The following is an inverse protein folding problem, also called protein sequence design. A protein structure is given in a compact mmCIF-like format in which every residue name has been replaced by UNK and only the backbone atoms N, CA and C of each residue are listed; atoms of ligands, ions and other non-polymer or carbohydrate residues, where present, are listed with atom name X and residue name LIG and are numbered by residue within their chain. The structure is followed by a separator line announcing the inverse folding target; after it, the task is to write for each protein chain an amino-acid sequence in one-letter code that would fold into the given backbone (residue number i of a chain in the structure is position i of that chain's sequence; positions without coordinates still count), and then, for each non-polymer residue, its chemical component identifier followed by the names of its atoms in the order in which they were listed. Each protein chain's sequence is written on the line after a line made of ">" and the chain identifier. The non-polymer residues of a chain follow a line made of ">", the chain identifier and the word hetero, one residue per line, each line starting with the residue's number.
data_IF_431181819423
#
_entry.id   IF_431181819423
#
_cell.length_a   1.000
_cell.length_b   1.000
_cell.length_c   1.000
_cell.angle_alpha   90.00
_cell.angle_beta   90.00
_cell.angle_gamma   90.00
#
_symmetry.space_group_name_H-M   'P 1'
#
loop_
_entity.id
_entity.type
_entity.pdbx_description
1 polymer ?
#
# COMPACT_ATOMS: atom_id res chain seq x y z
N UNK A 1 -17.70 5.30 -17.36
CA UNK A 1 -17.52 4.19 -17.32
C UNK A 1 -18.69 3.56 -16.95
N UNK A 2 -19.65 2.12 -17.14
CA UNK A 2 -20.80 2.11 -16.98
C UNK A 2 -20.45 0.97 -15.83
N UNK A 3 -21.24 1.23 -14.69
CA UNK A 3 -21.14 0.15 -13.27
C UNK A 3 -20.85 -1.34 -13.59
N UNK A 4 -21.64 -2.04 -14.70
CA UNK A 4 -20.71 -3.13 -14.82
C UNK A 4 -19.40 -3.39 -14.88
N UNK A 5 -18.72 -2.38 -16.14
CA UNK A 5 -17.57 -2.49 -16.53
C UNK A 5 -16.95 -2.14 -15.89
N UNK A 6 -17.05 -1.61 -14.80
CA UNK A 6 -16.07 -0.92 -13.70
C UNK A 6 -15.89 -2.12 -12.68
N UNK A 7 -16.91 -3.25 -12.67
CA UNK A 7 -16.91 -4.34 -11.95
C UNK A 7 -16.13 -4.79 -12.01
N UNK A 8 -16.31 -5.39 -13.60
CA UNK A 8 -15.45 -6.63 -14.50
C UNK A 8 -14.14 -5.95 -14.35
N UNK A 9 -13.68 -4.53 -14.00
CA UNK A 9 -12.56 -4.00 -14.24
C UNK A 9 -11.88 -4.13 -12.69
N UNK A 10 -12.55 -4.47 -11.87
CA UNK A 10 -12.54 -4.70 -9.97
C UNK A 10 -11.69 -6.16 -10.23
N UNK A 11 -13.17 -6.63 -10.83
CA UNK A 11 -12.89 -8.66 -10.80
C UNK A 11 -11.17 -8.84 -11.45
N UNK A 12 -10.84 -7.82 -12.70
CA UNK A 12 -9.72 -8.43 -13.23
C UNK A 12 -8.40 -8.02 -12.43
N UNK A 13 -8.58 -6.59 -11.37
CA UNK A 13 -7.34 -5.89 -11.00
C UNK A 13 -7.02 -7.21 -9.77
N UNK A 14 -8.26 -7.66 -9.03
CA UNK A 14 -7.94 -8.89 -7.93
C UNK A 14 -7.77 -10.14 -8.31
N UNK A 15 -8.00 -10.43 -9.55
CA UNK A 15 -7.37 -11.80 -10.16
C UNK A 15 -5.61 -11.46 -10.31
N UNK A 16 -5.58 -10.65 -10.79
CA UNK A 16 -4.08 -10.51 -11.19
C UNK A 16 -3.41 -10.04 -10.23
N UNK A 17 -3.67 -9.56 -8.92
CA UNK A 17 -3.40 -9.32 -7.38
C UNK A 17 -2.71 -7.91 -7.70
N UNK A 18 -3.52 -6.91 -8.55
CA UNK A 18 -3.02 -5.73 -8.15
C UNK A 18 -4.16 -4.54 -7.50
N UNK A 19 -3.23 -4.17 -6.65
CA UNK A 19 -3.66 -3.25 -5.48
C UNK A 19 -4.74 -2.01 -6.33
N UNK A 20 -5.96 -1.63 -5.56
CA UNK A 20 -6.19 -0.94 -5.99
C UNK A 20 -7.21 0.37 -4.76
N UNK A 21 -7.75 1.11 -5.07
CA UNK A 21 -9.07 1.77 -4.12
C UNK A 21 -10.01 1.94 -4.95
N UNK A 22 -11.24 1.61 -4.35
CA UNK A 22 -12.51 1.37 -4.63
C UNK A 22 -13.37 2.83 -4.66
N UNK A 23 -13.49 3.93 -5.20
CA UNK A 23 -13.81 5.19 -4.59
C UNK A 23 -15.24 5.33 -5.08
N UNK A 24 -15.99 5.57 -3.96
CA UNK A 24 -17.40 5.85 -4.11
C UNK A 24 -18.18 7.10 -3.42
N UNK A 25 -18.95 8.28 -4.45
CA UNK A 25 -19.87 8.73 -4.11
C UNK A 25 -20.73 8.18 -3.04
N UNK A 26 -20.46 8.79 -1.80
CA UNK A 26 -21.99 8.39 -1.13
C UNK A 26 -22.77 9.61 -0.60
N UNK A 27 -22.34 11.13 -0.95
CA UNK A 27 -23.07 12.14 -1.12
C UNK A 27 -22.79 13.10 -1.68
N UNK A 28 -23.74 13.64 -2.20
CA UNK A 28 -23.45 15.01 -3.24
C UNK A 28 -24.17 15.80 -2.74
N UNK A 29 -23.73 17.11 -2.84
CA UNK A 29 -24.40 18.49 -2.51
C UNK A 29 -24.54 19.64 -4.04
N UNK A 30 -25.60 19.16 -4.41
CA UNK A 30 -25.22 20.85 -5.53
C UNK A 30 -25.30 22.33 -5.17
N UNK A 31 -24.10 22.63 -5.92
CA UNK A 31 -24.00 22.45 -7.69
C UNK A 31 -22.78 21.54 -8.01
N UNK A 32 -22.61 20.28 -7.96
CA UNK A 32 -22.05 19.37 -8.15
C UNK A 32 -22.02 18.49 -9.75
N UNK A 33 -20.83 17.97 -10.37
CA UNK A 33 -21.06 17.12 -11.78
C UNK A 33 -21.71 15.54 -11.00
N UNK A 34 -21.38 14.90 -9.96
CA UNK A 34 -21.79 13.91 -9.63
C UNK A 34 -22.97 13.81 -8.65
N UNK A 35 -23.04 12.83 -8.70
CA UNK A 35 -24.21 11.56 -7.63
C UNK A 35 -23.71 11.06 -7.03
N UNK A 36 -24.52 10.80 -5.66
CA UNK A 36 -24.65 9.21 -4.89
C UNK A 36 -24.49 8.15 -5.75
N UNK A 37 -23.34 6.88 -5.69
CA UNK A 37 -23.25 5.85 -6.18
C UNK A 37 -22.49 6.11 -7.48
N UNK A 38 -21.77 7.18 -7.84
CA UNK A 38 -21.15 7.88 -8.83
C UNK A 38 -19.57 6.80 -8.36
N UNK A 39 -19.11 6.55 -9.07
CA UNK A 39 -17.84 5.52 -8.34
C UNK A 39 -16.08 5.72 -9.33
N UNK A 40 -15.06 4.79 -9.16
CA UNK A 40 -13.87 4.76 -9.79
C UNK A 40 -12.84 3.98 -8.96
N UNK A 41 -12.31 4.05 -9.86
CA UNK A 41 -11.00 3.00 -9.77
C UNK A 41 -10.00 3.60 -9.44
N UNK A 42 -8.76 3.51 -8.59
CA UNK A 42 -8.19 4.43 -8.23
C UNK A 42 -6.67 3.39 -8.19
N UNK A 43 -5.78 3.37 -9.40
CA UNK A 43 -4.39 2.53 -9.47
C UNK A 43 -3.61 2.90 -8.27
N UNK A 44 -2.41 1.92 -8.03
CA UNK A 44 -1.37 2.03 -7.35
C UNK A 44 -0.41 3.36 -7.87
N UNK A 45 -0.31 3.91 -9.33
CA UNK A 45 0.04 5.05 -9.86
C UNK A 45 -0.65 6.30 -10.31
N UNK A 46 -1.78 6.21 -9.64
CA UNK A 46 -2.71 6.95 -9.15
C UNK A 46 -3.24 7.47 -10.28
N UNK A 47 -3.31 6.51 -11.78
CA UNK A 47 -4.57 6.32 -12.64
C UNK A 47 -5.86 5.86 -11.61
N UNK A 48 -6.88 7.05 -12.50
CA UNK A 48 -8.23 6.79 -12.05
C UNK A 48 -9.24 6.48 -13.40
N UNK A 49 -9.60 5.57 -13.00
CA UNK A 49 -11.01 4.60 -13.84
C UNK A 49 -12.29 5.26 -13.41
N UNK A 50 -13.06 5.77 -14.32
CA UNK A 50 -14.39 6.18 -13.73
C UNK A 50 -15.07 7.57 -13.51
N UNK A 51 -15.59 7.61 -12.66
CA UNK A 51 -16.06 8.71 -12.52
C UNK A 51 -16.19 9.44 -10.64
N UNK A 52 -15.28 10.48 -10.64
CA UNK A 52 -15.83 10.36 -9.24
C UNK A 52 -16.12 12.46 -8.76
N UNK A 53 -15.85 13.46 -9.80
CA UNK A 53 -15.84 14.66 -10.19
C UNK A 53 -14.72 15.17 -11.40
N UNK A 54 -14.82 16.33 -11.30
CA UNK A 54 -14.16 17.01 -12.15
C UNK A 54 -12.29 17.25 -11.76
N UNK A 55 -11.63 17.51 -12.59
CA UNK A 55 -10.23 17.57 -12.29
C UNK A 55 -9.59 17.75 -10.69
N UNK A 56 -10.27 18.94 -9.82
CA UNK A 56 -9.86 19.27 -8.59
C UNK A 56 -10.36 18.38 -7.84
N UNK A 57 -11.38 17.85 -7.74
CA UNK A 57 -11.82 16.86 -6.92
C UNK A 57 -11.18 15.38 -7.26
N UNK A 58 -10.62 14.88 -8.49
CA UNK A 58 -10.21 13.85 -9.17
C UNK A 58 -8.85 14.10 -8.02
N UNK A 59 -8.29 15.09 -8.13
CA UNK A 59 -6.92 15.44 -7.25
C UNK A 59 -6.82 14.90 -6.08
N UNK A 60 -7.74 15.58 -4.95
CA UNK A 60 -7.88 14.92 -3.94
C UNK A 60 -7.94 13.92 -3.62
N UNK A 61 -8.59 13.02 -4.38
CA UNK A 61 -9.33 11.46 -4.52
C UNK A 61 -8.12 10.90 -4.88
N UNK A 62 -6.97 11.01 -5.91
CA UNK A 62 -5.98 11.06 -5.91
C UNK A 62 -4.77 10.46 -5.07
N UNK A 63 -4.68 11.68 -4.11
CA UNK A 63 -3.77 11.75 -3.35
C UNK A 63 -4.49 10.79 -2.36
N UNK A 64 -5.44 11.14 -1.70
CA UNK A 64 -6.36 10.13 -0.29
C UNK A 64 -6.12 8.85 -0.50
N UNK A 65 -6.73 8.35 -2.11
CA UNK A 65 -6.25 7.28 -2.41
C UNK A 65 -5.08 5.68 -2.10
N UNK A 66 -3.94 7.22 -2.49
CA UNK A 66 -2.82 6.32 -2.47
C UNK A 66 -2.10 6.24 -1.23
N UNK A 67 -2.37 7.23 -0.16
CA UNK A 67 -2.33 7.29 1.32
C UNK A 67 -2.86 5.89 1.65
N UNK A 68 -4.48 5.87 1.06
CA UNK A 68 -5.33 4.62 1.59
C UNK A 68 -4.52 3.02 1.34
N UNK A 69 -3.84 3.00 0.00
CA UNK A 69 -3.42 2.25 -0.32
C UNK A 69 -2.03 1.64 0.55
N UNK A 70 -1.36 2.78 0.57
CA UNK A 70 -0.38 2.79 1.81
C UNK A 70 -0.64 2.06 3.27
N UNK A 71 -1.47 2.73 3.98
CA UNK A 71 -2.34 2.24 4.84
C UNK A 71 -2.80 1.45 5.28
N UNK A 72 -3.56 1.34 3.82
CA UNK A 72 -4.61 -0.43 4.04
C UNK A 72 -5.73 -0.02 4.76
N UNK A 73 -6.24 1.23 5.08
CA UNK A 73 -7.54 1.31 6.03
C UNK A 73 -8.83 2.28 5.49
N UNK A 74 -9.86 1.90 5.14
CA UNK A 74 -10.45 2.51 4.51
C UNK A 74 -10.43 4.24 5.12
N UNK A 75 -11.05 4.66 4.22
CA UNK A 75 -10.87 6.71 4.51
C UNK A 75 -12.95 6.98 3.90
N UNK A 76 -13.40 7.88 4.54
CA UNK A 76 -14.46 8.79 4.49
C UNK A 76 -13.86 10.26 3.97
N UNK A 77 -13.70 10.77 2.80
CA UNK A 77 -13.20 11.68 2.26
C UNK A 77 -14.40 12.90 1.66
N UNK A 78 -14.01 14.37 2.62
CA UNK A 78 -14.87 15.10 2.64
C UNK A 78 -14.20 16.26 1.73
N UNK A 79 -15.03 16.30 0.47
CA UNK A 79 -14.38 17.91 -0.29
C UNK A 79 -15.67 18.99 0.10
N UNK A 80 -14.94 19.87 0.20
CA UNK A 80 -16.08 21.51 0.76
C UNK A 80 -15.48 22.44 -0.01
N UNK A 81 -16.08 23.46 -0.23
CA UNK A 81 -15.82 24.29 -1.56
C UNK A 81 -14.79 25.76 -0.81
N UNK A 82 -15.16 26.06 1.07
CA UNK A 82 -15.22 26.68 1.43
C UNK A 82 -14.30 26.42 3.19
N UNK A 83 -13.67 27.13 3.60
CA UNK A 83 -12.27 26.61 4.51
C UNK A 83 -13.75 27.78 5.89
N UNK A 84 -14.94 28.07 5.72
CA UNK A 84 -15.70 28.54 6.55
C UNK A 84 -16.46 27.64 7.20
N UNK A 85 -16.74 26.04 6.57
CA UNK A 85 -17.45 25.39 7.13
C UNK A 85 -17.34 24.38 8.23
N UNK A 86 -17.61 25.04 9.75
CA UNK A 86 -17.21 24.74 10.84
C UNK A 86 -17.46 23.08 11.25
N UNK A 87 -18.89 22.73 10.56
CA UNK A 87 -19.26 21.28 10.34
C UNK A 87 -18.51 20.24 9.60
N UNK A 88 -17.75 21.30 8.92
CA UNK A 88 -16.43 20.40 8.05
C UNK A 88 -15.85 19.30 8.96
N UNK A 89 -15.15 19.38 10.42
CA UNK A 89 -14.95 18.29 11.27
C UNK A 89 -15.69 17.24 11.96
N UNK A 90 -15.96 16.41 10.63
CA UNK A 90 -16.87 15.01 11.05
C UNK A 90 -15.74 14.28 11.39
N UNK A 91 -15.92 13.66 12.53
CA UNK A 91 -15.20 12.38 13.41
C UNK A 91 -15.14 11.23 12.43
N UNK A 92 -13.93 10.74 11.98
CA UNK A 92 -13.59 9.83 10.87
C UNK A 92 -13.57 10.30 9.60
N UNK A 93 -13.93 11.38 9.38
CA UNK A 93 -13.49 12.04 7.80
C UNK A 93 -12.41 13.20 8.00
N UNK A 94 -11.73 12.76 6.93
CA UNK A 94 -10.56 13.90 6.25
C UNK A 94 -11.54 14.78 5.46
N UNK A 95 -11.15 16.49 5.91
CA UNK A 95 -11.83 17.59 4.88
C UNK A 95 -11.02 17.67 3.69
N UNK A 96 -11.52 18.23 3.09
CA UNK A 96 -10.34 18.41 1.92
C UNK A 96 -11.15 19.78 1.70
N UNK A 97 -10.72 20.99 1.24
CA UNK A 97 -11.44 22.37 1.09
C UNK A 97 -10.59 22.38 -0.44
N UNK A 98 -11.58 22.69 -1.45
CA UNK A 98 -11.50 22.85 -2.51
C UNK A 98 -12.19 23.85 -3.17
N UNK A 99 -11.35 25.19 -3.82
CA UNK A 99 -12.12 26.32 -3.99
C UNK A 99 -12.21 26.54 -5.67
N UNK A 100 -12.92 25.07 -5.78
CA UNK A 100 -13.76 24.55 -7.25
C UNK A 100 -15.12 25.70 -7.45
N UNK A 101 -14.74 26.22 -8.95
CA UNK A 101 -16.11 27.11 -9.11
C UNK A 101 -17.42 26.16 -9.17
N UNK A 102 -17.32 25.29 -8.74
CA UNK A 102 -18.69 24.40 -8.51
C UNK A 102 -19.71 24.58 -7.58
N UNK A 103 -18.60 25.09 -6.70
CA UNK A 103 -19.28 25.06 -5.22
C UNK A 103 -20.00 24.06 -4.47
N UNK A 104 -20.19 22.95 -4.85
CA UNK A 104 -21.00 22.22 -4.21
C UNK A 104 -19.71 21.13 -3.18
N UNK A 105 -20.62 20.39 -2.20
CA UNK A 105 -19.92 19.55 -1.65
C UNK A 105 -20.20 17.97 -1.74
N UNK A 106 -19.40 17.09 -1.65
CA UNK A 106 -19.31 15.95 -1.72
C UNK A 106 -18.33 14.92 -0.80
N UNK A 107 -18.95 13.55 -0.55
CA UNK A 107 -18.21 12.41 0.26
C UNK A 107 -18.15 11.81 -0.59
N UNK A 108 -16.55 10.77 -0.35
CA UNK A 108 -16.10 9.63 -1.30
C UNK A 108 -15.89 9.01 -0.19
N UNK A 109 -16.53 7.91 -0.17
CA UNK A 109 -15.83 6.47 0.52
C UNK A 109 -14.70 5.97 -0.30
N UNK A 110 -13.35 5.80 -0.28
CA UNK A 110 -12.10 5.11 -0.38
C UNK A 110 -11.65 4.03 0.23
N UNK A 111 -11.98 2.68 -0.49
CA UNK A 111 -11.87 1.61 0.34
C UNK A 111 -10.61 0.73 -0.43
N UNK A 112 -9.78 0.37 0.36
CA UNK A 112 -8.53 -0.07 -0.11
C UNK A 112 -8.79 -1.96 -0.48
N UNK A 113 -8.42 -2.34 -1.64
CA UNK A 113 -8.69 -3.52 -2.37
C UNK A 113 -7.30 -4.23 -2.61
N UNK A 114 -6.86 -4.96 -1.07
CA UNK A 114 -5.62 -5.34 -1.43
C UNK A 114 -5.30 -6.74 -1.48
N UNK A 115 -4.22 -7.39 -2.38
CA UNK A 115 -4.54 -8.93 -2.47
C UNK A 115 -4.06 -9.53 -1.59
N UNK A 116 -4.62 -10.54 -0.95
CA UNK A 116 -4.27 -11.58 0.39
C UNK A 116 -2.87 -11.65 0.43
N UNK A 117 -2.22 -11.45 2.02
CA UNK A 117 -0.82 -11.73 1.89
C UNK A 117 -0.27 -12.67 1.06
N UNK A 118 0.81 -12.96 0.50
CA UNK A 118 1.00 -14.24 -0.01
C UNK A 118 2.11 -14.79 1.14
N UNK A 119 1.76 -16.26 1.38
CA UNK A 119 3.02 -17.02 2.05
C UNK A 119 3.61 -18.02 1.26
N UNK A 120 4.80 -18.24 1.11
CA UNK A 120 5.29 -19.57 0.40
C UNK A 120 6.02 -20.09 1.13
N UNK A 121 5.82 -21.26 1.16
CA UNK A 121 6.19 -22.54 2.07
C UNK A 121 6.53 -23.42 0.56
N UNK A 122 8.36 -23.46 1.10
CA UNK A 122 9.14 -24.15 0.53
C UNK A 122 9.21 -25.56 1.28
N UNK A 123 8.63 -26.80 0.53
CA UNK A 123 8.67 -28.38 1.15
C UNK A 123 7.24 -28.88 1.58
N UNK A 124 7.10 -29.78 0.72
CA UNK A 124 5.98 -30.47 0.87
C UNK A 124 5.98 -31.56 2.33
N UNK A 125 5.72 -31.09 3.24
CA UNK A 125 5.82 -31.49 4.15
C UNK A 125 4.25 -31.62 5.31
N UNK A 126 4.00 -31.93 6.35
CA UNK A 126 3.15 -32.12 7.36
C UNK A 126 3.21 -30.58 7.53
N UNK A 127 4.07 -29.96 8.10
CA UNK A 127 4.25 -28.49 8.52
C UNK A 127 3.51 -27.68 7.12
N UNK A 128 4.24 -28.21 6.35
CA UNK A 128 3.80 -27.33 4.94
C UNK A 128 2.03 -27.18 5.03
N UNK A 129 1.66 -28.26 4.54
CA UNK A 129 0.46 -28.28 4.75
C UNK A 129 -0.81 -27.81 5.71
N UNK A 130 -0.17 -27.94 7.00
CA UNK A 130 -0.69 -27.58 8.18
C UNK A 130 -0.58 -25.90 8.19
N UNK A 131 0.43 -25.33 7.90
CA UNK A 131 0.18 -23.78 7.04
C UNK A 131 -0.24 -23.38 6.27
N UNK A 132 -0.17 -24.48 5.11
CA UNK A 132 -1.47 -24.09 4.18
C UNK A 132 -2.84 -23.76 4.46
N UNK A 133 -3.38 -24.57 5.57
CA UNK A 133 -4.94 -24.72 5.58
C UNK A 133 -4.83 -23.80 6.94
N UNK A 134 -4.34 -23.80 7.68
CA UNK A 134 -4.13 -22.84 8.91
C UNK A 134 -4.28 -21.21 8.34
N UNK A 135 -3.22 -20.98 7.52
CA UNK A 135 -2.95 -19.67 6.53
C UNK A 135 -4.23 -19.11 6.14
N UNK A 136 -5.10 -20.05 5.43
CA UNK A 136 -5.96 -19.56 4.48
C UNK A 136 -7.42 -19.55 5.34
N UNK A 137 -7.78 -19.79 6.55
CA UNK A 137 -8.34 -19.28 7.08
C UNK A 137 -8.09 -18.10 8.06
N UNK A 138 -6.81 -17.64 8.10
CA UNK A 138 -6.45 -16.42 8.41
C UNK A 138 -6.20 -15.21 7.51
N UNK A 139 -6.92 -15.81 6.60
CA UNK A 139 -7.03 -14.70 5.15
C UNK A 139 -5.64 -14.97 4.14
N UNK A 140 -4.86 -15.67 4.48
CA UNK A 140 -3.43 -15.55 3.59
C UNK A 140 -3.96 -16.33 2.05
N UNK A 141 -2.78 -16.11 1.24
CA UNK A 141 -2.73 -16.69 -0.02
C UNK A 141 -1.47 -17.75 0.41
N UNK A 142 -1.67 -18.64 0.65
CA UNK A 142 -0.62 -19.81 0.70
C UNK A 142 0.07 -20.76 0.05
N UNK A 143 1.11 -20.84 -0.61
CA UNK A 143 1.82 -21.54 -1.81
C UNK A 143 2.59 -22.43 -1.53
N UNK A 144 2.01 -23.87 -1.43
CA UNK A 144 3.16 -24.83 -0.93
C UNK A 144 3.94 -25.34 -2.17
N UNK A 145 5.66 -25.21 -2.58
CA UNK A 145 6.28 -25.28 -3.69
C UNK A 145 7.42 -26.59 -3.29
N UNK A 146 7.56 -27.27 -3.98
CA UNK A 146 8.45 -28.74 -3.72
C UNK A 146 10.37 -27.93 -4.12
N UNK A 147 10.59 -26.69 -4.28
CA UNK A 147 11.45 -26.43 -5.04
C UNK A 147 11.74 -25.07 -4.68
N UNK A 148 13.02 -24.08 -5.86
CA UNK A 148 12.93 -23.00 -5.52
C UNK A 148 11.64 -21.99 -5.54
N UNK A 149 11.18 -20.98 -4.71
CA UNK A 149 10.64 -20.40 -4.97
C UNK A 149 10.40 -19.49 -6.27
N UNK A 150 8.87 -18.97 -7.08
CA UNK A 150 9.18 -17.60 -7.48
C UNK A 150 8.39 -16.52 -6.66
N UNK A 151 8.94 -15.78 -6.23
CA UNK A 151 8.78 -14.81 -5.14
C UNK A 151 8.79 -13.98 -6.25
N UNK A 152 7.39 -12.95 -5.80
CA UNK A 152 6.78 -11.63 -6.23
C UNK A 152 6.79 -10.99 -5.22
N UNK A 153 5.33 -11.03 -4.57
CA UNK A 153 5.20 -9.86 -3.45
C UNK A 153 4.72 -10.77 -2.46
N UNK A 154 5.43 -11.42 -1.75
CA UNK A 154 5.79 -12.32 -0.78
C UNK A 154 5.90 -11.36 0.85
N UNK A 155 4.64 -11.60 1.54
CA UNK A 155 4.92 -11.20 3.10
C UNK A 155 5.39 -12.46 3.50
N UNK A 156 5.60 -13.52 3.77
CA UNK A 156 6.43 -14.32 3.99
C UNK A 156 7.37 -15.78 3.51
N UNK A 157 8.23 -16.33 3.59
CA UNK A 157 9.16 -17.40 2.94
C UNK A 157 8.88 -18.04 4.17
N UNK A 158 8.54 -19.53 4.38
CA UNK A 158 8.95 -20.15 5.23
C UNK A 158 9.42 -21.73 4.61
N UNK A 159 10.74 -21.97 4.72
CA UNK A 159 11.42 -23.04 4.52
C UNK A 159 11.21 -23.77 5.24
N UNK A 160 10.41 -24.97 5.49
CA UNK A 160 10.39 -26.82 5.91
C UNK A 160 10.59 -28.04 5.14
N UNK A 161 11.54 -28.01 4.30
CA UNK A 161 12.22 -28.88 3.20
C UNK A 161 12.66 -29.99 3.67
N UNK A 162 12.92 -30.23 5.01
CA UNK A 162 14.13 -31.21 5.70
C UNK A 162 15.40 -31.39 5.19
N UNK A 163 16.02 -30.03 4.47
CA UNK A 163 17.87 -29.99 3.86
C UNK A 163 17.59 -30.32 2.55
N UNK A 164 16.59 -30.28 2.04
CA UNK A 164 16.31 -30.01 -0.06
C UNK A 164 16.24 -28.77 -0.06
N UNK A 165 17.50 -28.01 -0.82
CA UNK A 165 17.84 -26.65 -1.37
C UNK A 165 17.47 -25.57 -0.34
N UNK A 166 17.19 -25.87 1.35
CA UNK A 166 16.99 -24.67 1.98
C UNK A 166 17.75 -23.57 1.68
N UNK A 167 19.42 -23.54 1.90
CA UNK A 167 19.62 -22.49 1.56
C UNK A 167 19.74 -21.57 0.34
N UNK A 168 19.17 -22.37 -0.75
CA UNK A 168 19.33 -21.46 -1.89
C UNK A 168 17.82 -20.94 -2.12
N UNK A 169 17.02 -21.15 -1.50
CA UNK A 169 15.52 -20.87 -1.03
C UNK A 169 15.70 -20.10 0.09
N UNK A 170 16.48 -19.75 1.06
CA UNK A 170 16.58 -18.70 2.07
C UNK A 170 17.24 -17.35 1.35
N UNK A 171 18.26 -17.99 0.65
CA UNK A 171 19.13 -16.97 0.07
C UNK A 171 18.27 -15.84 -1.59
N UNK A 172 17.42 -16.61 -1.56
CA UNK A 172 17.07 -16.06 -2.68
C UNK A 172 15.82 -15.00 -2.08
N UNK A 173 14.66 -15.52 -1.10
CA UNK A 173 14.14 -14.92 -0.25
C UNK A 173 14.62 -13.42 0.86
N UNK A 174 15.78 -13.87 1.25
CA UNK A 174 16.83 -12.76 1.72
C UNK A 174 16.55 -11.22 0.63
N UNK A 175 17.70 -12.39 -0.31
CA UNK A 175 18.06 -11.18 -1.01
C UNK A 175 16.63 -10.56 -2.35
N UNK A 176 15.47 -10.98 -2.34
CA UNK A 176 14.51 -10.64 -2.67
C UNK A 176 13.99 -9.56 -1.59
N UNK A 177 14.26 -9.52 -0.31
CA UNK A 177 13.64 -8.35 0.64
C UNK A 177 12.81 -9.14 0.93
N UNK A 178 12.12 -10.48 1.24
CA UNK A 178 10.55 -10.48 2.16
C UNK A 178 10.75 -10.54 3.07
N UNK A 179 9.79 -9.46 3.84
CA UNK A 179 9.72 -9.30 5.42
C UNK A 179 9.59 -10.33 6.46
N UNK A 180 9.71 -11.56 6.07
CA UNK A 180 9.54 -12.53 7.11
C UNK A 180 9.88 -13.75 6.16
N UNK A 181 11.27 -14.35 6.60
CA UNK A 181 11.97 -15.42 6.41
C UNK A 181 12.12 -16.33 7.38
N UNK A 182 11.61 -17.63 7.36
CA UNK A 182 11.74 -18.37 8.66
C UNK A 182 12.19 -19.93 7.98
N UNK A 183 13.00 -20.56 8.62
CA UNK A 183 13.45 -22.00 8.96
C UNK A 183 12.82 -22.82 9.84
N UNK A 184 12.15 -23.92 9.45
CA UNK A 184 11.80 -24.84 10.10
C UNK A 184 13.02 -25.77 10.52
N UNK A 185 13.72 -25.58 11.62
CA UNK A 185 14.91 -27.03 12.04
C UNK A 185 15.41 -26.61 13.58
N UNK A 186 16.06 -27.52 13.94
CA UNK A 186 16.42 -27.39 15.20
C UNK A 186 17.45 -26.02 14.95
N UNK A 187 18.14 -25.38 16.75
CA UNK A 187 18.21 -24.33 16.90
C UNK A 187 20.23 -24.72 16.06
N UNK A 188 20.64 -26.13 16.57
CA UNK A 188 22.02 -26.56 15.74
C UNK A 188 22.07 -26.46 14.36
N UNK A 189 20.85 -26.60 13.74
CA UNK A 189 21.14 -27.15 12.14
C UNK A 189 20.59 -25.74 12.17
N UNK A 190 20.04 -24.79 12.49
CA UNK A 190 19.90 -23.43 11.80
C UNK A 190 21.36 -22.46 11.71
N UNK A 191 21.76 -22.88 13.30
CA UNK A 191 23.06 -22.38 13.30
C UNK A 191 24.03 -22.90 12.02
N UNK A 192 24.31 -24.26 11.87
CA UNK A 192 25.10 -24.46 10.22
C UNK A 192 24.11 -24.22 8.68
N UNK A 193 22.99 -23.79 8.88
CA UNK A 193 22.39 -23.21 7.68
C UNK A 193 23.19 -21.43 7.59
N UNK A 194 22.99 -20.80 8.66
CA UNK A 194 23.22 -19.62 8.77
C UNK A 194 24.71 -19.79 8.79
N UNK A 195 25.64 -20.04 8.44
CA UNK A 195 26.85 -20.63 8.07
C UNK A 195 27.24 -20.58 6.77
N UNK A 196 26.44 -21.57 6.33
CA UNK A 196 26.52 -22.49 4.91
C UNK A 196 26.09 -20.33 3.92
N UNK A 197 25.16 -20.08 4.72
CA UNK A 197 24.81 -18.70 3.61
C UNK A 197 25.64 -18.07 3.77
N UNK A 198 26.62 -17.37 5.07
CA UNK A 198 27.42 -16.50 4.69
C UNK A 198 28.39 -17.08 4.41
N UNK A 199 28.89 -18.09 3.89
CA UNK A 199 29.60 -18.57 2.89
C UNK A 199 29.51 -18.59 1.58
N UNK A 200 27.95 -18.21 1.52
CA UNK A 200 27.00 -17.95 0.09
C UNK A 200 27.87 -16.22 -0.17
N UNK A 201 28.04 -15.77 0.63
CA UNK A 201 27.89 -13.95 0.58
C UNK A 201 26.80 -13.55 1.01
N UNK A 202 25.95 -13.89 1.54
CA UNK A 202 24.54 -13.07 2.53
C UNK A 202 25.56 -12.46 3.71
N UNK A 203 24.82 -11.13 4.03
CA UNK A 203 25.51 -10.04 4.97
C UNK A 203 24.87 -10.39 6.18
N UNK A 204 26.11 -10.14 6.99
CA UNK A 204 25.68 -10.40 8.60
C UNK A 204 23.78 -9.75 9.35
N UNK A 205 23.73 -8.58 8.54
CA UNK A 205 22.73 -7.86 8.61
C UNK A 205 21.52 -8.78 8.35
N UNK A 206 21.59 -9.23 7.31
CA UNK A 206 20.21 -9.87 6.34
C UNK A 206 20.31 -11.14 6.92
N UNK A 207 21.44 -11.99 7.46
CA UNK A 207 21.34 -12.99 8.04
C UNK A 207 20.47 -13.30 9.53
N UNK A 208 20.74 -12.13 10.22
CA UNK A 208 19.99 -11.48 11.16
C UNK A 208 18.45 -11.20 11.52
N UNK A 209 17.95 -11.41 10.60
CA UNK A 209 16.46 -11.40 10.03
C UNK A 209 15.87 -12.76 9.88
N UNK A 210 16.95 -13.68 9.57
CA UNK A 210 16.27 -15.25 9.15
C UNK A 210 15.65 -15.74 10.41
N UNK A 211 14.60 -15.90 10.98
CA UNK A 211 13.95 -16.65 11.88
C UNK A 211 14.16 -18.14 12.25
N UNK A 212 14.77 -18.64 12.81
CA UNK A 212 15.51 -20.27 13.19
C UNK A 212 15.84 -20.20 14.32
N UNK A 213 15.12 -21.46 14.95
CA UNK A 213 14.03 -22.01 14.59
C UNK A 213 12.64 -21.11 14.62
N UNK A 214 11.83 -21.17 13.31
CA UNK A 214 10.94 -20.63 13.29
C UNK A 214 9.62 -20.76 13.90
N UNK A 215 8.80 -19.63 14.50
CA UNK A 215 8.09 -19.93 15.12
C UNK A 215 8.03 -19.26 16.46
N UNK A 216 7.16 -19.08 16.95
CA UNK A 216 6.64 -18.52 18.67
C UNK A 216 7.30 -19.59 19.82
N UNK A 217 7.80 -19.60 20.43
CA UNK A 217 8.38 -20.72 21.34
C UNK A 217 7.24 -21.08 22.51
N UNK A 218 5.97 -21.81 21.72
CA UNK A 218 4.95 -22.26 22.74
C UNK A 218 5.20 -23.63 23.32
N UNK A 219 5.93 -24.15 23.18
CA UNK A 219 6.40 -25.72 22.95
C UNK A 219 5.57 -26.69 22.16
N UNK A 220 5.12 -26.38 20.98
CA UNK A 220 4.63 -27.02 19.61
C UNK A 220 5.40 -28.41 19.71
N UNK A 221 4.56 -29.02 19.53
CA UNK A 221 5.28 -30.66 19.34
C UNK A 221 4.51 -31.16 18.38
N UNK A 222 3.07 -30.95 17.95
CA UNK A 222 2.42 -31.70 16.80
C UNK A 222 3.05 -30.63 14.90
N UNK A 223 2.57 -30.87 13.78
CA UNK A 223 2.99 -30.17 12.77
C UNK A 223 1.99 -29.23 12.95
N UNK A 224 0.77 -29.09 13.17
CA UNK A 224 -0.37 -28.19 13.67
C UNK A 224 0.10 -26.92 13.99
N UNK A 225 0.39 -27.55 15.54
CA UNK A 225 0.92 -26.43 16.69
C UNK A 225 2.47 -25.30 16.25
N UNK A 226 3.30 -26.83 15.44
CA UNK A 226 4.48 -25.88 14.88
C UNK A 226 3.72 -24.96 13.87
N UNK A 227 2.96 -25.43 13.05
CA UNK A 227 2.01 -24.07 11.77
C UNK A 227 1.79 -22.92 12.40
N UNK A 228 0.71 -23.77 13.45
CA UNK A 228 0.32 -22.06 14.32
C UNK A 228 0.95 -21.27 14.64
N UNK A 229 2.32 -21.98 15.57
CA UNK A 229 3.71 -21.02 16.50
C UNK A 229 4.09 -19.87 14.84
N UNK A 230 4.34 -20.61 13.69
CA UNK A 230 4.93 -19.83 12.75
C UNK A 230 4.09 -18.78 11.94
N UNK A 231 2.51 -19.41 12.04
CA UNK A 231 1.83 -18.29 11.70
C UNK A 231 1.51 -16.95 12.67
N UNK A 232 1.50 -17.51 14.19
CA UNK A 232 1.60 -16.37 15.25
C UNK A 232 2.70 -15.17 15.08
N UNK A 233 3.92 -15.65 14.43
CA UNK A 233 5.16 -15.20 14.41
C UNK A 233 4.90 -14.24 13.56
N UNK A 234 4.52 -14.30 11.89
CA UNK A 234 4.23 -13.69 11.18
C UNK A 234 3.29 -12.68 11.20
N UNK A 235 2.14 -13.64 11.74
CA UNK A 235 1.20 -12.11 12.30
C UNK A 235 1.70 -10.73 13.69
N UNK A 236 2.60 -11.03 13.96
CA UNK A 236 3.52 -10.32 15.17
C UNK A 236 3.99 -9.17 14.13
N UNK A 237 5.14 -10.19 13.23
CA UNK A 237 6.15 -9.71 12.55
C UNK A 237 5.31 -8.39 11.32
N UNK A 238 4.47 -8.57 10.78
CA UNK A 238 3.14 -7.56 10.01
C UNK A 238 2.97 -6.59 10.72
N UNK A 239 2.43 -6.43 12.16
CA UNK A 239 2.08 -5.43 13.05
C UNK A 239 2.96 -4.52 13.60
N UNK A 240 4.36 -5.37 13.60
CA UNK A 240 5.17 -4.40 14.64
C UNK A 240 5.25 -3.09 13.60
N UNK A 241 5.28 -2.08 14.24
CA UNK A 241 5.50 -0.85 13.64
C UNK A 241 6.66 -0.92 12.95
N UNK A 242 6.99 -0.84 11.49
CA UNK A 242 8.83 -0.38 10.83
C UNK A 242 9.15 0.24 11.99
N UNK A 243 10.80 -0.59 12.36
CA UNK A 243 11.72 0.18 13.54
C UNK A 243 12.17 1.27 12.72
N UNK A 244 11.28 2.60 13.09
CA UNK A 244 11.97 4.02 12.64
C UNK A 244 12.43 3.59 11.35
N UNK A 245 12.32 3.13 10.17
CA UNK A 245 12.88 3.71 8.69
C UNK A 245 12.78 5.15 9.12
N UNK A 246 13.87 5.50 8.82
CA UNK A 246 14.21 7.05 8.43
C UNK A 246 13.02 7.39 7.40
N UNK A 247 12.02 8.20 7.53
CA UNK A 247 11.59 8.74 7.13
C UNK A 247 11.75 9.23 5.19
N UNK A 248 12.14 8.16 4.76
CA UNK A 248 12.23 7.76 3.16
C UNK A 248 10.40 7.79 2.70
N UNK A 249 10.55 9.35 1.67
CA UNK A 249 9.69 9.23 0.31
C UNK A 249 8.47 8.89 1.29
N UNK A 250 7.71 9.77 1.75
CA UNK A 250 6.07 10.20 1.36
C UNK A 250 6.53 10.81 -0.14
N UNK A 251 5.75 10.76 -1.44
CA UNK A 251 5.75 11.00 -2.41
C UNK A 251 5.47 12.67 -2.17
N UNK A 252 6.80 12.84 -2.75
CA UNK A 252 6.84 14.73 -2.23
C UNK A 252 5.49 15.66 -2.67
N UNK A 253 5.14 15.83 -1.52
CA UNK A 253 3.98 16.63 -1.65
C UNK A 253 4.19 18.32 -1.86
N UNK A 254 3.87 18.68 -3.00
CA UNK A 254 3.72 20.39 -3.38
C UNK A 254 2.93 21.06 -2.35
N UNK A 255 3.04 22.41 -1.99
CA UNK A 255 1.51 23.13 -2.09
C UNK A 255 1.64 24.12 -3.40
N UNK A 256 0.30 23.93 -4.02
CA UNK A 256 0.05 24.74 -5.13
C UNK A 256 -0.10 26.40 -4.97
N UNK A 257 1.13 27.07 -5.42
CA UNK A 257 1.64 28.59 -5.06
C UNK A 257 0.02 29.76 -5.46
N UNK A 258 -0.92 28.80 -5.88
CA UNK A 258 -2.24 29.86 -6.53
C UNK A 258 -3.10 29.29 -5.47
N UNK A 259 -3.74 28.07 -5.19
CA UNK A 259 -4.46 27.57 -4.56
C UNK A 259 -4.45 27.30 -3.13
N UNK A 260 -3.27 27.40 -2.37
CA UNK A 260 -2.83 26.41 -1.30
C UNK A 260 -3.10 24.60 -1.52
N UNK A 261 -3.86 24.16 -2.58
CA UNK A 261 -3.63 23.07 -2.63
C UNK A 261 -2.31 22.36 -2.31
N UNK A 262 -2.41 20.72 -1.31
CA UNK A 262 -1.34 20.21 -1.50
C UNK A 262 -1.66 19.17 -2.66
N UNK A 263 -0.46 19.16 -3.65
CA UNK A 263 -0.24 17.87 -4.53
C UNK A 263 0.85 16.94 -4.31
N UNK A 264 0.80 15.83 -4.38
CA UNK A 264 1.40 14.82 -4.97
C UNK A 264 2.28 14.89 -6.56
N UNK A 265 3.72 14.99 -5.50
CA UNK A 265 4.33 15.47 -7.21
C UNK A 265 4.65 13.87 -7.43
N UNK A 266 3.92 13.52 -8.54
CA UNK A 266 4.13 12.23 -9.48
C UNK A 266 4.49 12.43 -11.16
N UNK A 267 5.06 11.52 -11.89
CA UNK A 267 5.13 11.54 -13.27
C UNK A 267 3.99 12.13 -13.76
N UNK A 268 4.11 13.18 -14.68
CA UNK A 268 2.41 13.83 -15.15
C UNK A 268 2.04 15.19 -14.47
N UNK A 269 2.46 15.62 -12.97
CA UNK A 269 1.90 16.69 -12.54
C UNK A 269 2.52 17.77 -13.06
N UNK A 270 1.15 18.81 -13.12
CA UNK A 270 1.39 20.27 -13.68
C UNK A 270 2.66 20.56 -13.16
N UNK A 271 3.44 21.37 -14.12
CA UNK A 271 4.53 22.17 -12.71
C UNK A 271 5.12 23.12 -14.16
N UNK A 272 5.64 24.04 -13.64
CA UNK A 272 6.31 25.34 -14.12
C UNK A 272 8.06 25.55 -13.05
N UNK A 273 8.82 26.06 -14.15
CA UNK A 273 10.19 26.69 -13.99
C UNK A 273 9.82 28.05 -13.83
N UNK A 274 10.05 28.37 -12.78
CA UNK A 274 10.60 29.83 -12.79
C UNK A 274 11.27 30.20 -11.95
N UNK A 275 12.26 31.17 -12.07
CA UNK A 275 13.51 31.58 -11.65
C UNK A 275 14.63 30.62 -10.73
N UNK A 276 14.49 29.87 -12.08
CA UNK A 276 15.32 28.22 -11.68
C UNK A 276 14.53 27.53 -10.31
N UNK A 277 13.90 27.82 -10.13
CA UNK A 277 12.73 26.61 -8.85
C UNK A 277 11.43 26.35 -9.75
N UNK A 278 11.39 24.93 -9.44
CA UNK A 278 10.49 23.98 -10.02
C UNK A 278 9.37 24.26 -8.72
N UNK A 279 7.32 24.99 -9.44
CA UNK A 279 6.70 24.47 -8.72
C UNK A 279 5.41 23.58 -9.27
N UNK A 280 4.57 23.33 -8.66
CA UNK A 280 4.04 22.18 -8.76
C UNK A 280 2.60 22.79 -8.95
N UNK A 281 1.51 22.30 -9.46
CA UNK A 281 0.04 22.89 -10.07
C UNK A 281 -0.81 22.10 -9.39
N UNK A 282 -2.12 22.01 -9.36
CA UNK A 282 -3.26 21.01 -8.99
C UNK A 282 -3.80 21.36 -10.55
N UNK A 283 -3.91 22.09 -11.26
CA UNK A 283 -4.43 22.21 -12.46
C UNK A 283 -3.47 23.13 -13.49
N UNK A 284 -4.22 22.74 -14.97
CA UNK A 284 -3.01 23.94 -16.01
C UNK A 284 -4.05 25.45 -15.75
N UNK A 285 -5.28 25.33 -15.01
CA UNK A 285 -5.91 26.96 -14.75
C UNK A 285 -4.88 27.11 -13.91
N UNK A 286 -4.55 26.53 -12.59
CA UNK A 286 -3.33 27.89 -11.79
C UNK A 286 -1.81 27.67 -12.12
N UNK A 287 -1.77 27.03 -13.37
CA UNK A 287 -0.46 27.28 -14.30
C UNK A 287 -0.42 28.55 -14.38
N UNK A 288 -1.68 28.66 -15.66
CA UNK A 288 -1.72 30.02 -16.17
C UNK A 288 -1.76 31.44 -15.69
N UNK A 289 -2.68 30.75 -13.94
CA UNK A 289 -2.55 32.28 -13.11
C UNK A 289 -1.37 32.48 -12.44
N UNK A 290 -0.87 31.29 -12.38
CA UNK A 290 0.69 32.05 -12.02
C UNK A 290 1.74 32.48 -12.79
N UNK A 291 1.62 32.25 -14.38
CA UNK A 291 2.39 32.75 -15.12
C UNK A 291 1.64 33.76 -15.45
N UNK A 292 0.31 34.37 -15.14
CA UNK A 292 0.67 36.16 -15.40
C UNK A 292 0.43 37.06 -14.76
N UNK A 293 0.40 36.23 -13.10
CA UNK A 293 1.67 37.02 -12.10
C UNK A 293 2.30 36.87 -11.08
N UNK A 294 2.97 35.98 -10.97
CA UNK A 294 3.83 34.98 -10.12
C UNK A 294 4.40 35.96 -9.00
N UNK A 295 4.44 37.42 -9.01
CA UNK A 295 4.75 37.62 -7.27
C UNK A 295 3.85 37.88 -6.54
N UNK A 296 2.86 38.18 -7.24
CA UNK A 296 1.25 38.20 -6.33
C UNK A 296 1.00 36.62 -5.34
N UNK A 297 1.70 35.36 -6.02
CA UNK A 297 1.75 34.13 -5.32
C UNK A 297 2.94 33.87 -4.82
N UNK A 298 4.02 34.43 -4.81
CA UNK A 298 5.27 34.31 -4.05
C UNK A 298 5.29 35.28 -3.18
N UNK A 299 4.20 36.04 -3.19
CA UNK A 299 4.76 37.37 -1.88
C UNK A 299 3.39 36.76 -0.75
N UNK A 300 2.70 36.01 -0.50
CA UNK A 300 1.41 35.47 0.14
C UNK A 300 2.08 34.03 0.69
N UNK A 301 3.20 33.44 1.24
CA UNK A 301 2.80 32.38 1.94
C UNK A 301 2.00 31.78 2.58
N UNK A 302 1.20 31.21 2.01
CA UNK A 302 0.21 30.35 3.05
C UNK A 302 0.33 29.64 3.93
N UNK A 303 -0.70 30.50 5.30
CA UNK A 303 0.21 30.16 6.49
C UNK A 303 -0.55 28.72 6.92
#
# INVERSE_FOLDING_TARGET
>A
MMKSELARRADALAAERIPFVSATVVRAQHPTSVRAGDSAIVLGDGTIEGFVGGACAETSVRLQALRVLEIGEPLLLRIVPDEHDEDAAAEGAIVVHNDCLSGGAMEIFLEPRLPAPRITVVGETPIGFALASLGKLLGYDVVVSGGAPELSDDAAVVVASHGREEERALAAAIEAGVPYVGLVASRTRGEAVRESLRELGIPAERLAELRTPAGLAIRATTSEEIALSILAEIVSARHEPPALATAEAMPAAAADPVCGMSIVVAVGSCQLEYEGQLFYFCSDHCVHAFEADPDRYLAQPHS
#
